data_IF_371962869024
#
_entry.id   IF_371962869024
#
_cell.length_a   1.000
_cell.length_b   1.000
_cell.length_c   1.000
_cell.angle_alpha   90.00
_cell.angle_beta   90.00
_cell.angle_gamma   90.00
#
_symmetry.space_group_name_H-M   'P 1'
#
loop_
_entity.id
_entity.type
_entity.pdbx_description
1 polymer ?
#
# COMPACT_ATOMS: atom_id res chain seq x y z
N UNK A 1 15.39 34.54 17.45
CA UNK A 1 15.94 34.63 16.44
C UNK A 1 17.18 33.71 16.13
N UNK A 2 17.90 33.65 17.83
CA UNK A 2 19.23 32.49 18.07
C UNK A 2 19.11 31.98 18.64
N UNK A 3 17.54 31.10 19.28
CA UNK A 3 16.80 30.11 19.22
C UNK A 3 16.38 29.15 17.82
N UNK A 4 16.15 29.63 16.73
CA UNK A 4 15.49 29.52 15.37
C UNK A 4 17.58 29.00 14.42
N UNK A 5 18.41 29.70 14.86
CA UNK A 5 19.79 29.45 14.66
C UNK A 5 20.36 28.03 15.03
N UNK A 6 19.95 27.83 16.50
CA UNK A 6 20.43 26.60 17.00
C UNK A 6 19.82 25.67 16.47
N UNK A 7 18.10 25.54 16.12
CA UNK A 7 17.99 24.42 16.14
C UNK A 7 18.63 24.20 14.25
N UNK A 8 18.81 24.82 13.88
CA UNK A 8 19.26 24.49 12.22
C UNK A 8 20.22 23.71 12.51
N UNK A 9 21.15 23.35 13.20
CA UNK A 9 22.06 23.01 13.06
C UNK A 9 22.20 21.24 14.07
N UNK A 10 21.10 20.85 14.54
CA UNK A 10 21.12 19.97 15.82
C UNK A 10 21.00 18.39 14.33
N UNK A 11 21.93 17.62 14.33
CA UNK A 11 21.49 16.63 13.58
C UNK A 11 20.11 15.41 13.18
N UNK A 12 19.25 16.08 14.24
CA UNK A 12 17.95 15.38 13.49
C UNK A 12 17.21 16.62 12.00
N UNK A 13 17.92 18.01 12.79
CA UNK A 13 17.03 18.90 11.33
C UNK A 13 17.69 18.50 9.80
N UNK A 14 19.40 18.17 9.89
CA UNK A 14 19.48 17.56 8.73
C UNK A 14 18.90 16.04 8.01
N UNK A 15 18.66 15.69 9.10
CA UNK A 15 17.78 14.33 8.85
C UNK A 15 16.20 14.88 8.16
N UNK A 16 16.01 15.88 8.67
CA UNK A 16 14.77 16.32 8.83
C UNK A 16 14.39 17.10 7.19
N UNK A 17 15.69 17.85 6.55
CA UNK A 17 16.07 18.08 5.69
C UNK A 17 15.30 16.73 4.42
N UNK A 18 14.51 17.47 3.79
CA UNK A 18 13.70 16.36 2.24
C UNK A 18 15.21 16.48 1.27
N UNK A 19 15.35 14.91 0.51
CA UNK A 19 15.72 14.88 -0.41
C UNK A 19 15.75 16.12 -1.34
N UNK A 20 16.43 16.46 -2.38
CA UNK A 20 16.65 17.56 -3.14
C UNK A 20 15.12 17.31 -4.09
N UNK A 21 15.05 15.85 -4.61
CA UNK A 21 13.96 15.38 -5.53
C UNK A 21 12.71 15.49 -4.97
N UNK A 22 12.16 15.37 -3.66
CA UNK A 22 11.30 15.55 -2.58
C UNK A 22 10.71 16.34 -2.99
N UNK A 23 11.64 17.78 -2.35
CA UNK A 23 11.53 18.86 -2.37
C UNK A 23 10.60 19.81 -3.53
N UNK A 24 11.67 19.25 -4.34
CA UNK A 24 11.53 19.99 -6.18
C UNK A 24 9.71 18.90 -6.56
N UNK A 25 9.75 18.38 -6.37
CA UNK A 25 8.29 17.62 -6.56
C UNK A 25 7.19 17.97 -6.05
N UNK A 26 7.50 18.80 -4.67
CA UNK A 26 6.37 19.36 -3.70
C UNK A 26 6.31 20.74 -4.01
N UNK A 27 7.01 21.54 -4.53
CA UNK A 27 6.99 22.75 -4.94
C UNK A 27 6.32 22.51 -6.38
N UNK A 28 6.70 22.15 -7.27
CA UNK A 28 6.07 21.96 -8.44
C UNK A 28 4.48 21.33 -8.07
N UNK A 29 4.03 20.57 -7.91
CA UNK A 29 2.49 20.44 -7.33
C UNK A 29 2.05 21.68 -6.53
N UNK A 30 2.83 22.16 -5.82
CA UNK A 30 2.65 23.61 -5.27
C UNK A 30 2.14 24.80 -6.38
N UNK A 31 3.36 24.60 -7.23
CA UNK A 31 2.92 26.23 -8.15
C UNK A 31 1.65 25.38 -9.39
N UNK A 32 1.34 24.48 -9.30
CA UNK A 32 0.34 23.78 -10.28
C UNK A 32 -0.87 24.15 -9.73
N UNK A 33 -1.13 23.57 -8.26
CA UNK A 33 -2.49 23.74 -7.77
C UNK A 33 -2.37 25.13 -7.38
N UNK A 34 -1.47 26.02 -7.17
CA UNK A 34 -1.61 27.87 -7.11
C UNK A 34 -2.27 27.97 -8.14
N UNK A 35 -1.09 27.89 -9.53
CA UNK A 35 -1.51 28.43 -11.05
C UNK A 35 -3.03 27.85 -11.57
N UNK A 36 -3.08 26.46 -11.12
CA UNK A 36 -4.57 26.16 -11.08
C UNK A 36 -5.89 26.95 -10.42
N UNK A 37 -6.02 27.01 -8.57
CA UNK A 37 -6.74 27.94 -8.28
C UNK A 37 -6.62 29.67 -8.50
N UNK A 38 -5.50 30.35 -9.37
CA UNK A 38 -5.94 31.52 -9.73
C UNK A 38 -6.85 31.01 -11.36
N UNK A 39 -7.07 30.11 -12.15
CA UNK A 39 -7.82 29.90 -13.49
C UNK A 39 -7.20 29.49 -14.04
N UNK A 40 -5.86 28.89 -14.12
CA UNK A 40 -5.27 28.89 -15.55
C UNK A 40 -5.58 27.04 -15.06
N UNK A 41 -6.36 26.41 -15.75
CA UNK A 41 -7.04 25.29 -16.15
C UNK A 41 -5.74 24.23 -16.33
N UNK A 42 -5.14 24.84 -17.50
CA UNK A 42 -3.76 23.77 -18.08
C UNK A 42 -2.81 23.04 -17.00
N UNK A 43 -2.85 24.13 -15.95
CA UNK A 43 -2.19 23.84 -14.41
C UNK A 43 -2.46 22.74 -13.36
N UNK A 44 -3.89 22.22 -13.59
CA UNK A 44 -4.55 21.27 -13.06
C UNK A 44 -3.50 20.13 -13.08
N UNK A 45 -3.49 19.89 -11.22
CA UNK A 45 -2.64 18.60 -11.01
C UNK A 45 -3.28 17.73 -11.49
N UNK A 46 -2.56 15.93 -11.97
CA UNK A 46 -3.11 15.19 -12.08
C UNK A 46 -2.47 13.65 -11.35
N UNK A 47 -3.42 12.71 -11.88
CA UNK A 47 -2.57 11.09 -10.87
C UNK A 47 -1.59 11.32 -11.04
N UNK A 48 -0.58 11.29 -11.90
CA UNK A 48 0.68 11.22 -12.42
C UNK A 48 2.15 11.98 -11.47
N UNK A 49 1.34 13.14 -11.04
CA UNK A 49 2.27 14.27 -10.13
C UNK A 49 1.71 13.71 -8.47
N UNK A 50 0.82 13.52 -8.51
CA UNK A 50 0.44 12.90 -7.17
C UNK A 50 1.08 11.91 -6.91
N UNK A 51 1.21 10.77 -8.02
CA UNK A 51 1.98 9.39 -7.16
C UNK A 51 3.52 9.60 -7.62
N UNK A 52 3.87 10.90 -8.49
CA UNK A 52 5.24 10.50 -8.45
C UNK A 52 5.24 11.39 -6.60
N UNK A 53 5.07 12.27 -5.82
CA UNK A 53 4.80 12.80 -5.05
C UNK A 53 5.04 11.58 -4.02
N UNK A 54 4.02 10.85 -3.37
CA UNK A 54 4.04 9.73 -3.21
C UNK A 54 4.51 8.67 -3.02
N UNK A 55 4.98 8.24 -4.38
CA UNK A 55 6.66 7.67 -4.27
C UNK A 55 7.82 7.79 -3.53
N UNK A 56 7.63 9.17 -3.92
CA UNK A 56 9.11 10.11 -3.27
C UNK A 56 9.09 10.05 -1.94
N UNK A 57 8.14 10.47 -1.43
CA UNK A 57 8.05 9.88 0.01
C UNK A 57 7.98 7.98 0.22
N UNK A 58 7.24 7.41 -0.41
CA UNK A 58 8.04 6.02 0.12
C UNK A 58 9.29 5.68 0.04
N UNK A 59 10.07 6.20 -0.62
CA UNK A 59 11.43 5.84 -1.09
C UNK A 59 12.27 6.65 -0.16
N UNK A 60 11.45 7.86 0.50
CA UNK A 60 12.46 8.66 1.41
C UNK A 60 12.98 7.99 2.50
N UNK A 61 13.81 8.24 3.39
CA UNK A 61 14.86 7.90 4.30
C UNK A 61 14.00 8.81 5.68
N UNK A 62 12.85 9.59 5.13
CA UNK A 62 11.85 10.12 6.20
C UNK A 62 11.07 9.28 7.16
N UNK A 63 10.89 9.69 8.51
CA UNK A 63 10.37 8.73 9.68
C UNK A 63 8.77 8.81 9.60
N UNK A 64 8.15 9.99 9.58
CA UNK A 64 6.59 10.02 9.08
C UNK A 64 6.26 9.75 7.61
N UNK A 65 7.05 9.03 6.50
CA UNK A 65 6.88 8.98 5.46
C UNK A 65 5.46 8.05 5.03
N UNK A 66 5.39 7.42 5.77
CA UNK A 66 3.37 7.03 5.66
C UNK A 66 2.31 8.48 5.59
N UNK A 67 2.92 8.87 7.29
CA UNK A 67 1.57 10.39 7.40
C UNK A 67 1.95 11.07 6.12
N UNK A 68 3.12 11.29 5.67
CA UNK A 68 3.08 12.01 4.13
C UNK A 68 2.46 11.42 3.11
N UNK A 69 2.77 10.41 2.63
CA UNK A 69 2.16 9.78 1.52
C UNK A 69 0.75 9.56 1.76
N UNK A 70 0.36 9.67 2.60
CA UNK A 70 -1.64 9.47 3.15
C UNK A 70 -1.90 10.72 3.46
N UNK A 71 -1.06 11.78 3.11
CA UNK A 71 -1.72 13.19 3.51
C UNK A 71 -2.29 14.01 2.03
N UNK A 72 -1.34 13.24 1.12
CA UNK A 72 -1.11 13.59 -0.25
C UNK A 72 -2.58 12.58 -0.73
N UNK A 73 -2.62 11.29 -0.55
CA UNK A 73 -3.98 10.57 -0.85
C UNK A 73 -5.03 11.20 -0.55
N UNK A 74 -5.22 11.25 0.59
CA UNK A 74 -6.32 12.18 1.57
C UNK A 74 -6.62 13.82 0.73
N UNK A 75 -5.92 14.59 0.45
CA UNK A 75 -5.91 15.84 -0.29
C UNK A 75 -6.93 15.44 -1.74
N UNK A 76 -6.29 14.13 -2.23
CA UNK A 76 -6.56 13.67 -3.80
C UNK A 76 -8.20 13.67 -3.49
N UNK A 77 -8.40 12.54 -2.72
CA UNK A 77 -9.78 12.24 -2.54
C UNK A 77 -10.78 13.75 -2.00
N UNK A 78 -10.62 14.20 -1.31
CA UNK A 78 -10.94 15.44 -0.89
C UNK A 78 -11.18 16.20 -1.95
N UNK A 79 -10.07 16.46 -2.45
CA UNK A 79 -10.33 17.08 -4.09
C UNK A 79 -11.54 16.98 -5.18
N UNK A 80 -11.57 15.34 -5.29
CA UNK A 80 -12.54 14.65 -5.94
C UNK A 80 -13.96 15.02 -5.44
N UNK A 81 -13.99 14.39 -3.59
CA UNK A 81 -15.19 14.77 -3.07
C UNK A 81 -15.86 16.26 -3.58
N UNK A 82 -14.76 17.50 -3.53
CA UNK A 82 -15.70 18.53 -3.72
C UNK A 82 -15.94 19.03 -4.68
N UNK A 83 -15.71 17.90 -6.04
CA UNK A 83 -16.25 18.25 -7.24
C UNK A 83 -15.33 19.01 -7.71
N UNK A 84 -13.64 19.19 -7.61
CA UNK A 84 -12.91 20.85 -7.83
C UNK A 84 -12.27 19.80 -9.17
N UNK A 85 -12.20 19.00 -8.96
CA UNK A 85 -11.18 18.04 -10.09
C UNK A 85 -11.64 16.78 -10.98
N UNK A 86 -11.34 16.63 -11.89
CA UNK A 86 -11.15 15.54 -12.94
C UNK A 86 -10.43 14.05 -12.72
N UNK A 87 -9.63 14.24 -11.47
CA UNK A 87 -8.83 13.12 -11.53
C UNK A 87 -8.74 12.54 -9.81
N UNK A 88 -8.98 10.93 -10.29
CA UNK A 88 -8.97 10.30 -8.96
C UNK A 88 -8.07 9.32 -8.80
N UNK A 89 -7.53 9.03 -7.24
CA UNK A 89 -6.48 7.79 -6.70
C UNK A 89 -6.91 6.63 -7.09
N UNK A 90 -5.84 5.93 -7.96
CA UNK A 90 -5.78 4.78 -8.75
C UNK A 90 -4.90 3.75 -7.70
N UNK A 91 -5.43 2.76 -8.36
CA UNK A 91 -4.72 1.50 -7.51
C UNK A 91 -2.80 1.39 -7.16
N UNK A 92 -2.61 2.28 -8.44
CA UNK A 92 -1.01 3.13 -8.22
C UNK A 92 -1.20 3.54 -6.96
N UNK A 93 -1.88 4.70 -6.96
CA UNK A 93 -2.02 5.78 -5.67
C UNK A 93 -1.95 4.90 -4.39
N UNK A 94 -3.01 4.15 -4.08
CA UNK A 94 -3.06 3.57 -2.77
C UNK A 94 -2.00 2.69 -2.85
N UNK A 95 -1.42 1.72 -3.79
CA UNK A 95 -0.44 1.00 -3.45
C UNK A 95 0.81 1.41 -2.98
N UNK A 96 1.18 2.58 -3.79
CA UNK A 96 2.02 3.86 -3.33
C UNK A 96 2.14 4.29 -2.36
N UNK A 97 1.03 4.04 -1.31
CA UNK A 97 0.74 4.38 0.15
C UNK A 97 1.10 3.17 1.06
N UNK A 98 0.64 1.91 0.28
CA UNK A 98 0.70 0.82 1.07
C UNK A 98 2.37 0.90 1.45
N UNK A 99 2.81 1.00 0.23
CA UNK A 99 4.40 0.42 -0.13
C UNK A 99 5.29 1.76 0.97
N UNK A 100 4.65 2.95 0.92
CA UNK A 100 5.16 3.86 2.00
C UNK A 100 5.29 3.03 3.78
N UNK A 101 4.19 2.87 3.67
CA UNK A 101 3.72 1.87 5.17
C UNK A 101 4.77 0.85 5.35
N UNK A 102 4.76 -0.41 4.22
CA UNK A 102 5.66 -0.90 4.43
C UNK A 102 7.44 -0.76 4.65
N UNK A 103 7.51 0.44 3.83
CA UNK A 103 9.33 0.82 4.01
C UNK A 103 9.59 1.85 5.30
N UNK A 104 8.27 2.03 5.81
CA UNK A 104 8.49 2.85 7.45
C UNK A 104 9.33 1.75 8.17
N UNK A 105 9.76 2.63 9.23
CA UNK A 105 11.11 2.22 10.11
C UNK A 105 11.35 3.54 11.29
N UNK A 106 11.42 2.95 12.78
CA UNK A 106 11.83 3.82 13.50
C UNK A 106 11.32 3.05 14.81
N UNK A 107 10.50 3.46 15.83
CA UNK A 107 10.06 2.99 16.67
C UNK A 107 8.95 2.56 16.79
N UNK A 108 8.35 1.72 17.77
CA UNK A 108 6.98 0.70 18.02
C UNK A 108 5.65 1.50 17.25
N UNK A 109 6.17 3.13 17.94
CA UNK A 109 4.44 3.71 17.39
C UNK A 109 4.58 4.43 16.17
N UNK A 110 5.70 4.51 15.21
CA UNK A 110 5.66 4.69 14.02
C UNK A 110 5.58 3.70 13.51
N UNK A 111 5.63 2.74 13.61
CA UNK A 111 5.59 1.40 12.87
C UNK A 111 3.97 1.17 13.05
N UNK A 112 3.16 1.04 13.88
CA UNK A 112 1.84 0.71 14.39
C UNK A 112 1.38 1.82 13.31
N UNK A 113 1.61 2.70 13.13
CA UNK A 113 0.47 3.89 12.74
C UNK A 113 0.95 4.00 11.08
N UNK A 114 2.44 3.51 10.58
CA UNK A 114 2.55 3.10 9.23
C UNK A 114 1.81 1.92 8.91
N UNK A 115 1.62 1.04 9.27
CA UNK A 115 0.69 -0.47 9.42
C UNK A 115 -0.20 -0.09 9.35
N UNK A 116 -1.38 1.01 9.99
CA UNK A 116 -2.50 1.39 10.48
C UNK A 116 -2.86 1.73 8.59
N UNK A 117 -1.67 2.91 8.54
CA UNK A 117 -2.18 3.72 7.24
C UNK A 117 -2.25 2.55 5.80
N UNK A 118 -0.92 1.76 6.28
CA UNK A 118 -1.02 0.70 4.72
C UNK A 118 -2.50 -0.08 4.79
N UNK A 119 -3.32 -0.68 5.93
CA UNK A 119 -4.23 -1.59 6.51
C UNK A 119 -5.09 -0.26 5.72
N UNK A 120 -5.55 0.73 6.18
CA UNK A 120 -6.22 1.82 6.10
C UNK A 120 -6.81 1.83 4.46
N UNK A 121 -5.56 2.40 4.02
CA UNK A 121 -5.22 1.77 2.08
C UNK A 121 -6.01 1.16 1.59
N UNK A 122 -5.53 -0.10 2.09
CA UNK A 122 -6.05 -1.35 1.17
C UNK A 122 -7.72 -1.56 1.71
N UNK A 123 -8.00 -1.53 3.09
CA UNK A 123 -9.30 -1.15 3.10
C UNK A 123 -10.29 -0.34 2.15
N UNK A 124 -9.55 1.16 1.67
CA UNK A 124 -10.24 1.99 0.68
C UNK A 124 -10.02 1.19 -1.06
N UNK A 125 -9.31 0.34 -0.83
CA UNK A 125 -8.83 0.19 -2.42
C UNK A 125 -10.20 -1.24 -2.00
N UNK A 126 -10.78 -2.14 -0.97
CA UNK A 126 -11.67 -3.35 -0.99
C UNK A 126 -12.98 -3.00 -1.00
N UNK A 127 -13.10 -1.47 -0.53
CA UNK A 127 -14.54 -0.65 -0.42
C UNK A 127 -14.68 0.11 -1.87
N UNK A 128 -13.85 0.70 -2.99
CA UNK A 128 -13.79 1.05 -4.21
C UNK A 128 -14.75 -0.13 -5.52
N UNK A 129 -15.49 0.78 -5.88
CA UNK A 129 -16.14 -0.15 -7.26
C UNK A 129 -15.36 0.19 -8.61
N UNK A 130 -14.39 1.28 -8.33
CA UNK A 130 -13.36 1.29 -9.72
C UNK A 130 -12.25 0.97 -9.61
N UNK A 131 -11.67 0.33 -8.35
CA UNK A 131 -9.73 0.13 -7.80
C UNK A 131 -10.50 -1.19 -7.52
N UNK A 132 -9.75 -2.15 -7.74
CA UNK A 132 -9.15 -3.33 -7.59
C UNK A 132 -7.57 -3.96 -7.39
N UNK A 133 -7.81 -4.64 -6.16
CA UNK A 133 -6.15 -5.16 -5.72
C UNK A 133 -5.31 -5.65 -6.85
N UNK A 134 -4.49 -5.78 -6.97
CA UNK A 134 -3.24 -6.59 -7.48
C UNK A 134 -2.58 -7.37 -7.09
N UNK A 135 -1.82 -8.11 -7.74
CA UNK A 135 -0.38 -8.41 -7.06
C UNK A 135 0.58 -7.70 -6.18
N UNK A 136 0.83 -6.52 -6.20
CA UNK A 136 1.48 -5.28 -5.65
C UNK A 136 0.93 -4.81 -4.49
N UNK A 137 -0.57 -5.16 -4.41
CA UNK A 137 -1.33 -4.57 -2.76
C UNK A 137 -1.15 -5.35 -1.44
N UNK A 138 -0.73 -6.94 -2.59
CA UNK A 138 -0.68 -8.31 -1.46
C UNK A 138 0.77 -8.24 -0.89
N UNK A 139 1.82 -8.00 -1.88
CA UNK A 139 3.07 -8.56 -1.75
C UNK A 139 3.48 -6.70 -0.75
N UNK A 140 3.00 -5.78 -0.70
CA UNK A 140 2.78 -5.19 -0.10
C UNK A 140 2.83 -4.66 1.37
N UNK A 141 1.63 -5.31 1.42
CA UNK A 141 0.62 -5.42 2.95
C UNK A 141 1.41 -7.05 3.57
N UNK A 142 2.09 -7.66 2.90
CA UNK A 142 3.05 -8.78 3.21
C UNK A 142 4.42 -8.73 3.91
N UNK A 143 4.69 -7.60 3.23
CA UNK A 143 5.87 -6.96 3.20
C UNK A 143 5.92 -6.23 4.68
N UNK A 144 4.71 -4.94 4.78
CA UNK A 144 4.59 -4.60 5.94
C UNK A 144 3.83 -5.47 7.08
N UNK A 145 3.44 -6.30 7.31
CA UNK A 145 3.29 -7.22 8.35
C UNK A 145 4.89 -7.95 8.80
N UNK A 146 5.25 -8.41 7.78
CA UNK A 146 7.06 -9.08 7.92
C UNK A 146 7.80 -7.65 9.16
N UNK A 147 7.56 -6.88 8.50
CA UNK A 147 9.07 -5.48 9.18
C UNK A 147 8.22 -4.77 10.37
N UNK A 148 6.88 -4.79 10.38
CA UNK A 148 6.44 -3.57 11.08
C UNK A 148 5.54 -4.15 11.77
N UNK A 149 5.31 -5.29 12.25
CA UNK A 149 4.72 -6.69 13.06
C UNK A 149 6.00 -6.39 14.03
N UNK A 150 5.68 -6.81 15.29
CA UNK A 150 7.17 -7.24 16.24
C UNK A 150 6.43 -8.73 16.63
N UNK A 151 6.87 -8.98 17.18
CA UNK A 151 7.34 -11.06 17.38
C UNK A 151 6.07 -10.87 19.12
N UNK A 152 5.74 -9.67 20.00
CA UNK A 152 4.42 -9.74 20.48
C UNK A 152 3.21 -9.82 20.09
N UNK A 153 3.12 -9.59 18.99
CA UNK A 153 1.81 -9.58 17.84
C UNK A 153 1.41 -10.96 16.75
N UNK A 154 0.20 -11.44 16.67
CA UNK A 154 0.42 -12.40 15.95
C UNK A 154 0.31 -12.08 14.40
N UNK A 155 1.16 -12.18 14.19
CA UNK A 155 1.74 -11.97 12.03
C UNK A 155 0.69 -13.01 11.18
N UNK A 156 1.05 -14.23 12.19
CA UNK A 156 0.39 -15.28 11.08
C UNK A 156 -1.29 -15.53 11.04
N UNK A 157 -1.66 -14.57 11.85
CA UNK A 157 -3.32 -14.46 11.99
C UNK A 157 -3.79 -13.18 10.96
N UNK A 158 -2.99 -12.59 10.91
CA UNK A 158 -3.27 -11.48 9.61
C UNK A 158 -2.27 -11.65 8.72
N UNK A 159 -1.55 -12.19 8.35
CA UNK A 159 -1.25 -12.92 7.13
C UNK A 159 -1.68 -13.79 6.88
N UNK A 160 -2.81 -14.92 7.50
CA UNK A 160 -3.61 -15.58 7.12
C UNK A 160 -5.25 -15.04 6.60
N UNK A 161 -5.30 -14.01 7.41
CA UNK A 161 -6.65 -13.29 6.38
C UNK A 161 -6.16 -12.12 4.83
N UNK A 162 -5.52 -11.92 4.87
CA UNK A 162 -4.78 -11.11 3.76
C UNK A 162 -4.88 -12.30 2.82
N UNK A 163 -3.60 -13.42 3.21
CA UNK A 163 -3.93 -14.40 2.16
C UNK A 163 -5.35 -15.05 1.67
N UNK A 164 -6.35 -15.75 2.78
CA UNK A 164 -7.24 -15.35 2.08
C UNK A 164 -7.99 -14.37 0.95
N UNK A 165 -7.90 -13.18 0.90
CA UNK A 165 -8.47 -12.38 0.07
C UNK A 165 -7.37 -12.35 -1.27
N UNK A 166 -6.21 -12.73 -1.20
CA UNK A 166 -5.16 -13.12 -2.33
C UNK A 166 -5.68 -14.10 -2.89
N UNK A 167 -5.85 -15.05 -2.51
CA UNK A 167 -6.33 -16.59 -3.05
C UNK A 167 -7.90 -16.22 -3.40
N UNK A 168 -8.83 -15.26 -3.05
CA UNK A 168 -10.26 -15.10 -3.28
C UNK A 168 -10.29 -14.15 -4.46
N UNK A 169 -9.17 -13.19 -4.94
CA UNK A 169 -8.70 -12.64 -5.68
C UNK A 169 -7.99 -13.20 -7.04
N UNK A 170 -7.62 -13.90 -6.91
CA UNK A 170 -6.63 -14.95 -8.01
C UNK A 170 -5.14 -14.52 -8.11
N UNK A 171 -4.66 -13.58 -6.90
CA UNK A 171 -3.41 -13.14 -7.17
C UNK A 171 -2.08 -13.34 -6.67
N UNK A 172 -2.14 -14.84 -6.60
CA UNK A 172 -1.16 -15.34 -5.64
C UNK A 172 -0.64 -15.59 -6.53
N UNK A 173 1.20 -15.47 -6.48
CA UNK A 173 2.31 -15.67 -7.43
C UNK A 173 3.72 -16.07 -6.43
N UNK A 174 4.32 -16.30 -7.12
CA UNK A 174 5.88 -16.71 -6.44
C UNK A 174 6.72 -15.64 -5.66
N UNK A 175 6.44 -14.67 -5.44
CA UNK A 175 6.72 -13.23 -4.99
C UNK A 175 6.12 -13.30 -3.93
N UNK A 176 4.73 -13.27 -3.38
CA UNK A 176 3.65 -13.35 -2.49
C UNK A 176 4.28 -14.48 -1.50
N UNK A 177 4.50 -15.79 -2.48
CA UNK A 177 4.75 -17.08 -1.38
C UNK A 177 6.11 -16.96 -0.98
N UNK A 178 7.12 -16.21 -1.95
CA UNK A 178 8.49 -15.70 -0.97
C UNK A 178 8.39 -14.73 0.53
N UNK A 179 7.40 -14.30 0.45
CA UNK A 179 6.70 -13.12 1.35
C UNK A 179 6.44 -13.80 2.24
N UNK A 180 5.70 -14.88 2.23
CA UNK A 180 4.71 -15.46 3.21
C UNK A 180 5.65 -16.74 4.19
N UNK A 181 6.38 -16.74 3.61
CA UNK A 181 7.78 -18.42 3.48
C UNK A 181 8.40 -17.33 4.89
N UNK A 182 8.53 -16.16 4.37
CA UNK A 182 9.53 -15.26 5.53
C UNK A 182 8.47 -15.00 6.69
N UNK A 183 7.48 -14.55 6.94
CA UNK A 183 6.34 -14.50 8.04
C UNK A 183 6.24 -15.26 8.56
N UNK A 184 5.97 -16.81 8.46
CA UNK A 184 5.92 -17.88 9.10
C UNK A 184 7.25 -18.31 9.98
N UNK A 185 8.00 -18.66 8.65
CA UNK A 185 9.04 -19.07 8.85
C UNK A 185 9.70 -20.28 9.66
N UNK A 186 8.51 -21.08 9.40
CA UNK A 186 8.12 -22.64 9.50
C UNK A 186 7.41 -23.14 8.13
N UNK A 187 8.05 -24.28 7.35
CA UNK A 187 7.69 -24.39 6.46
C UNK A 187 5.83 -25.31 6.19
N UNK A 188 6.09 -26.24 7.82
CA UNK A 188 4.83 -26.84 8.30
C UNK A 188 3.33 -25.91 8.53
N UNK A 189 3.96 -25.05 8.85
CA UNK A 189 2.76 -23.75 9.31
C UNK A 189 2.34 -23.35 8.53
N UNK A 190 3.25 -23.15 7.23
CA UNK A 190 2.66 -22.44 6.18
C UNK A 190 1.79 -23.18 5.10
N UNK A 191 2.24 -24.88 5.24
CA UNK A 191 1.85 -25.77 4.55
C UNK A 191 0.40 -26.15 5.25
N UNK A 192 -0.10 -25.58 6.58
CA UNK A 192 -1.08 -26.34 7.44
C UNK A 192 -2.46 -24.97 7.29
N UNK A 193 -1.71 -23.90 6.96
CA UNK A 193 -2.14 -22.40 6.48
C UNK A 193 -3.33 -23.04 5.00
N UNK A 194 -2.22 -23.32 4.07
CA UNK A 194 -2.57 -23.73 2.93
C UNK A 194 -3.13 -25.00 2.72
N UNK A 195 -3.48 -25.86 3.56
CA UNK A 195 -4.04 -27.12 3.40
C UNK A 195 -5.48 -26.15 4.04
N UNK A 196 -5.55 -25.89 4.99
CA UNK A 196 -6.48 -24.95 5.96
C UNK A 196 -7.66 -24.37 4.99
N UNK A 197 -7.19 -23.99 3.26
CA UNK A 197 -8.09 -23.21 2.32
C UNK A 197 -8.06 -24.43 1.01
N UNK A 198 -7.90 -25.38 1.27
CA UNK A 198 -7.95 -26.59 0.52
C UNK A 198 -6.84 -27.04 -0.55
N UNK A 199 -5.71 -26.88 0.19
CA UNK A 199 -4.43 -27.17 -0.84
C UNK A 199 -4.02 -28.68 -0.71
N UNK A 200 -3.97 -29.28 -1.90
CA UNK A 200 -3.60 -30.89 -2.34
C UNK A 200 -2.13 -30.86 -2.59
N UNK A 201 -1.88 -29.97 -2.95
CA UNK A 201 -0.25 -30.18 -3.96
C UNK A 201 0.87 -31.00 -2.87
N UNK A 202 0.64 -32.01 -2.02
CA UNK A 202 1.82 -32.28 -1.47
C UNK A 202 2.35 -31.88 -0.12
N UNK A 203 2.93 -32.27 0.20
CA UNK A 203 3.92 -31.87 1.50
C UNK A 203 4.98 -30.53 1.61
N UNK A 204 4.46 -30.02 0.48
CA UNK A 204 5.28 -28.56 0.64
C UNK A 204 4.63 -27.70 -0.13
N UNK A 205 4.40 -26.67 0.02
CA UNK A 205 3.62 -25.33 -0.70
C UNK A 205 4.35 -25.08 -2.06
N UNK A 206 3.94 -25.38 -3.46
CA UNK A 206 4.34 -24.84 -4.65
C UNK A 206 3.57 -24.63 -4.75
N UNK A 207 4.20 -23.07 -5.45
CA UNK A 207 3.36 -22.08 -6.54
C UNK A 207 2.09 -22.67 -7.63
N UNK A 208 2.85 -23.70 -8.46
CA UNK A 208 2.91 -24.68 -10.15
C UNK A 208 1.39 -25.40 -9.36
N UNK A 209 1.63 -26.72 -7.97
CA UNK A 209 0.90 -27.30 -7.75
C UNK A 209 -0.43 -26.43 -6.88
N UNK A 210 -0.53 -24.95 -6.74
CA UNK A 210 -2.10 -24.63 -6.16
C UNK A 210 -3.08 -24.29 -7.16
N UNK A 211 -4.44 -24.46 -6.70
CA UNK A 211 -5.23 -24.61 -7.53
C UNK A 211 -4.96 -23.36 -8.55
N UNK A 212 -5.93 -23.66 -9.58
CA UNK A 212 -5.53 -22.24 -10.86
C UNK A 212 -6.46 -21.00 -10.50
N UNK A 213 -7.03 -20.86 -9.81
CA UNK A 213 -8.05 -20.16 -9.67
C UNK A 213 -7.14 -18.76 -7.99
N UNK A 214 -6.78 -19.27 -7.77
CA UNK A 214 -5.52 -18.66 -7.18
C UNK A 214 -4.71 -18.07 -7.25
N UNK A 215 -4.75 -18.11 -8.69
CA UNK A 215 -3.49 -17.60 -9.99
C UNK A 215 -3.82 -17.08 -10.93
N UNK A 216 -5.12 -17.32 -11.34
CA UNK A 216 -5.62 -16.71 -12.33
C UNK A 216 -5.74 -15.57 -13.00
N UNK A 217 -5.04 -14.68 -11.84
CA UNK A 217 -5.36 -12.92 -12.05
C UNK A 217 -4.03 -12.60 -11.86
N UNK A 218 -2.95 -13.29 -11.62
CA UNK A 218 -1.52 -13.22 -10.94
C UNK A 218 -0.60 -13.29 -12.73
N UNK A 219 -0.35 -11.68 -13.21
CA UNK A 219 0.75 -11.90 -14.13
C UNK A 219 1.82 -12.69 -13.68
N UNK A 220 1.91 -13.58 -14.17
CA UNK A 220 3.29 -14.19 -13.58
C UNK A 220 4.59 -13.85 -14.36
N UNK A 221 5.07 -13.26 -13.91
CA UNK A 221 6.07 -12.80 -14.45
C UNK A 221 7.79 -13.47 -15.57
N UNK A 222 7.05 -15.57 -15.03
CA UNK A 222 8.12 -16.08 -16.21
C UNK A 222 7.82 -15.85 -17.41
N UNK A 223 6.67 -15.00 -18.19
CA UNK A 223 6.53 -15.46 -19.50
C UNK A 223 7.49 -14.36 -19.92
N UNK A 224 7.69 -13.24 -19.56
CA UNK A 224 8.24 -11.48 -19.91
C UNK A 224 9.81 -11.80 -19.87
N UNK A 225 10.17 -12.84 -19.00
CA UNK A 225 11.93 -12.74 -19.10
C UNK A 225 12.79 -13.26 -19.86
N UNK A 226 11.96 -13.57 -21.00
CA UNK A 226 13.26 -13.92 -22.14
C UNK A 226 13.63 -13.22 -23.13
N UNK A 227 13.70 -11.67 -22.78
CA UNK A 227 14.21 -10.68 -23.66
C UNK A 227 14.60 -9.58 -22.84
N UNK A 228 14.65 -9.45 -21.21
CA UNK A 228 15.14 -8.34 -20.59
C UNK A 228 16.80 -8.49 -20.50
N UNK A 229 17.61 -7.52 -20.95
CA UNK A 229 18.94 -7.65 -20.35
C UNK A 229 19.40 -6.99 -19.02
N UNK A 230 20.41 -7.44 -18.14
CA UNK A 230 20.45 -7.80 -17.22
C UNK A 230 21.01 -6.05 -16.62
N UNK A 231 20.90 -5.57 -15.55
CA UNK A 231 21.11 -4.15 -15.42
C UNK A 231 19.33 -3.56 -14.89
N UNK A 232 18.48 -3.46 -15.18
CA UNK A 232 17.47 -2.82 -14.56
C UNK A 232 16.53 -2.89 -13.40
N UNK A 233 17.19 -3.41 -11.96
CA UNK A 233 16.54 -3.30 -10.99
C UNK A 233 15.66 -1.91 -10.45
N UNK A 234 15.42 -1.05 -11.05
CA UNK A 234 14.37 0.00 -11.02
C UNK A 234 13.29 -0.26 -11.58
N UNK A 235 12.30 0.10 -10.44
CA UNK A 235 10.76 0.02 -11.15
C UNK A 235 10.71 1.09 -12.08
N UNK A 236 10.69 1.13 -13.23
CA UNK A 236 10.52 2.34 -14.45
C UNK A 236 9.23 2.58 -14.46
N UNK A 237 8.42 4.26 -14.06
CA UNK A 237 7.17 4.61 -14.05
C UNK A 237 6.78 5.08 -15.19
N UNK A 238 7.55 4.51 -16.14
CA UNK A 238 7.34 5.20 -17.93
C UNK A 238 6.67 4.24 -18.54
N UNK A 239 6.28 2.87 -18.15
CA UNK A 239 5.80 2.36 -19.19
C UNK A 239 4.38 1.63 -18.30
N UNK A 240 3.04 1.55 -18.42
CA UNK A 240 2.17 0.81 -18.31
C UNK A 240 1.12 1.85 -19.03
N UNK A 241 0.79 2.26 -20.23
CA UNK A 241 -0.36 2.73 -21.32
C UNK A 241 -1.38 1.64 -21.41
N UNK A 242 -2.41 1.79 -20.65
CA UNK A 242 -3.94 1.70 -21.39
C UNK A 242 -4.20 0.55 -21.39
N UNK A 243 -4.94 -0.18 -20.70
CA UNK A 243 -6.43 -1.16 -21.14
C UNK A 243 -6.83 -1.88 -20.08
N UNK A 244 -8.15 -1.19 -19.87
CA UNK A 244 -9.24 -1.77 -20.40
C UNK A 244 -10.42 -0.56 -19.56
N UNK A 245 -11.78 -0.28 -20.50
CA UNK A 245 -13.17 -0.24 -19.85
C UNK A 245 -13.30 -1.74 -19.74
N UNK A 246 -13.66 -2.10 -19.17
CA UNK A 246 -15.16 -3.43 -19.21
C UNK A 246 -16.12 -2.65 -18.23
N UNK A 247 -17.46 -2.45 -18.81
CA UNK A 247 -18.54 -2.47 -18.63
C UNK A 247 -19.27 -3.39 -17.86
N UNK A 248 -19.31 -4.50 -16.60
CA UNK A 248 -20.30 -5.79 -16.06
C UNK A 248 -19.93 -5.61 -14.52
N UNK A 249 -21.17 -5.16 -14.23
CA UNK A 249 -21.92 -4.77 -12.88
C UNK A 249 -21.30 -6.10 -11.84
N UNK A 250 -20.67 -5.57 -11.21
CA UNK A 250 -20.55 -6.53 -9.90
C UNK A 250 -21.33 -6.75 -8.81
N UNK A 251 -21.67 -7.86 -8.51
CA UNK A 251 -22.97 -8.00 -8.02
C UNK A 251 -23.10 -7.52 -6.04
N UNK A 252 -23.64 -7.27 -5.94
CA UNK A 252 -24.60 -6.35 -4.68
C UNK A 252 -24.12 -7.59 -3.18
N UNK A 253 -23.65 -8.39 -3.29
CA UNK A 253 -23.98 -9.45 -2.54
C UNK A 253 -22.57 -9.32 -1.60
N UNK A 254 -21.16 -8.73 -2.51
CA UNK A 254 -20.07 -8.60 -2.14
C UNK A 254 -19.80 -7.75 -0.85
N UNK A 255 -20.45 -6.71 -0.73
CA UNK A 255 -20.69 -5.46 -0.08
C UNK A 255 -21.36 -5.73 1.82
N UNK A 256 -21.98 -6.64 1.54
CA UNK A 256 -22.67 -6.98 2.70
C UNK A 256 -22.04 -8.12 3.60
N UNK A 257 -21.10 -8.86 3.01
CA UNK A 257 -20.27 -10.19 3.12
C UNK A 257 -18.92 -8.96 4.32
N UNK A 258 -18.42 -8.14 3.35
CA UNK A 258 -17.00 -7.62 3.89
C UNK A 258 -17.59 -6.73 4.91
N UNK A 259 -18.67 -6.17 5.68
CA UNK A 259 -19.64 -5.26 6.38
C UNK A 259 -19.35 -6.43 7.58
N UNK A 260 -19.47 -7.44 7.85
CA UNK A 260 -18.84 -8.98 9.05
C UNK A 260 -17.66 -8.79 9.72
N UNK A 261 -17.07 -9.23 8.42
CA UNK A 261 -15.18 -8.84 8.33
C UNK A 261 -14.91 -7.34 9.21
N UNK A 262 -15.25 -6.21 9.08
CA UNK A 262 -14.87 -4.95 9.47
C UNK A 262 -14.94 -4.97 11.44
N UNK A 263 -16.10 -5.88 11.42
CA UNK A 263 -16.45 -5.94 12.99
C UNK A 263 -15.61 -6.60 13.70
N UNK A 264 -14.91 -7.74 12.96
CA UNK A 264 -13.85 -8.51 13.69
C UNK A 264 -12.28 -8.05 13.65
N UNK A 265 -12.53 -7.28 12.69
CA UNK A 265 -11.15 -6.16 13.32
C UNK A 265 -11.04 -5.14 13.72
N UNK A 266 -12.28 -4.44 14.50
CA UNK A 266 -12.06 -3.61 15.49
C UNK A 266 -12.01 -3.99 17.16
N UNK A 267 -12.15 -5.20 16.85
CA UNK A 267 -11.89 -5.88 18.10
C UNK A 267 -10.58 -6.41 18.65
N UNK A 268 -9.93 -6.11 17.29
CA UNK A 268 -8.17 -6.71 17.71
C UNK A 268 -7.89 -5.82 18.60
N UNK A 269 -6.83 -6.13 19.49
CA UNK A 269 -6.25 -5.51 20.68
C UNK A 269 -5.28 -4.27 20.30
N UNK A 270 -4.57 -4.40 19.29
CA UNK A 270 -3.75 -3.18 18.34
C UNK A 270 -5.12 -2.24 17.94
N UNK A 271 -6.09 -1.99 17.61
CA UNK A 271 -7.19 -1.06 17.72
C UNK A 271 -7.51 -0.56 18.60
N UNK A 272 -7.69 -1.68 19.74
CA UNK A 272 -8.24 -0.75 20.83
C UNK A 272 -7.60 0.27 21.42
N UNK A 273 -6.34 -0.22 21.43
CA UNK A 273 -5.01 0.66 21.98
C UNK A 273 -4.90 1.72 21.31
N UNK A 274 -5.52 2.16 20.33
CA UNK A 274 -5.74 3.64 19.86
C UNK A 274 -7.27 4.04 19.42
N UNK A 275 -8.04 3.79 20.64
CA UNK A 275 -9.28 4.34 20.90
C UNK A 275 -8.73 4.97 22.26
N UNK A 276 -8.45 6.43 22.41
CA UNK A 276 -8.55 7.11 23.76
C UNK A 276 -8.44 8.26 23.04
N UNK A 277 -8.98 9.16 24.01
CA UNK A 277 -10.53 9.90 23.56
C UNK A 277 -10.56 11.04 22.76
N UNK A 278 -11.88 11.48 22.59
CA UNK A 278 -12.25 12.80 21.80
C UNK A 278 -12.42 13.67 23.20
N UNK A 279 -11.30 14.67 23.27
CA UNK A 279 -11.32 15.66 23.34
C UNK A 279 -9.76 16.33 23.74
N UNK A 280 -9.18 17.08 23.29
CA UNK A 280 -8.25 17.84 23.74
C UNK A 280 -8.69 19.56 22.98
N UNK A 281 -9.07 20.16 23.46
CA UNK A 281 -9.30 21.74 22.98
C UNK A 281 -7.83 22.43 23.22
#
# INVERSE_FOLDING_TARGET
>A
KKLLTDFSHHPLMKKLELPPDISKLQQLLYDMELMFNNGNDEMQPNTTVFNSCINAWAKSGYWFKADKANGLLNRMEEAVSDGKISYTPNIITYNTVILAGANSFGDANIKVKAFKIALDAYKKVQLSQDVQPNTYTYAFLFKAIRKLIDSQHPKESMAKKILENCLRDGLLNSHILSQLRGIFNNPDKLLTVFKSFGYDGGDSVDIRRTPGQWRCNSRDSDSDKKGRPEGRDKWDTSTSISMSMNRGGVPLHKAAKYKKLLTDFSHHPLMKKLELPPDIS
#
